data_IF_040433042472
#
_entry.id   IF_040433042472
#
_cell.length_a   1.000
_cell.length_b   1.000
_cell.length_c   1.000
_cell.angle_alpha   90.00
_cell.angle_beta   90.00
_cell.angle_gamma   90.00
#
_symmetry.space_group_name_H-M   'P 1'
#
loop_
_entity.id
_entity.type
_entity.pdbx_description
1 polymer ?
#
# COMPACT_ATOMS: atom_id res chain seq x y z
N UNK A 1 0.73 -12.13 -9.13
CA UNK A 1 1.14 -11.40 -10.29
C UNK A 1 -0.33 -12.01 -11.27
N UNK A 2 -1.13 -10.93 -11.82
CA UNK A 2 -2.44 -10.71 -12.42
C UNK A 2 -2.31 -10.88 -13.60
N UNK A 3 -2.45 -11.77 -14.76
CA UNK A 3 -2.55 -11.35 -15.67
C UNK A 3 -3.80 -11.09 -16.46
N UNK A 4 -3.71 -9.73 -17.16
CA UNK A 4 -4.81 -8.36 -17.26
C UNK A 4 -5.39 -8.93 -18.42
N UNK A 5 -6.03 -9.42 -18.84
CA UNK A 5 -6.38 -10.01 -21.38
C UNK A 5 -6.79 -8.35 -21.26
N UNK A 6 -6.51 -8.04 -22.87
CA UNK A 6 -7.10 -6.64 -22.81
C UNK A 6 -8.04 -6.86 -24.01
N UNK A 7 -9.06 -6.35 -23.74
CA UNK A 7 -10.20 -6.14 -24.75
C UNK A 7 -10.14 -5.40 -26.28
N UNK A 8 -9.18 -4.38 -25.85
CA UNK A 8 -8.84 -3.86 -26.93
C UNK A 8 -7.02 -3.98 -27.24
N UNK A 9 -6.54 -4.80 -27.85
CA UNK A 9 -5.25 -5.45 -28.15
C UNK A 9 -4.74 -4.18 -28.97
N UNK A 10 -3.59 -3.67 -28.68
CA UNK A 10 -2.77 -2.45 -29.50
C UNK A 10 -1.34 -2.58 -29.47
N UNK A 11 -0.24 -2.09 -29.96
CA UNK A 11 0.70 -2.05 -30.18
C UNK A 11 1.65 -0.38 -30.66
N UNK A 12 2.56 -0.50 -29.23
CA UNK A 12 3.14 0.56 -29.25
C UNK A 12 5.04 0.07 -29.67
N UNK A 13 5.53 0.91 -30.18
CA UNK A 13 7.16 1.47 -30.95
C UNK A 13 7.32 -0.45 -31.53
N UNK A 14 5.78 -0.94 -31.95
CA UNK A 14 6.72 -2.39 -32.20
C UNK A 14 6.08 -3.65 -31.37
N UNK A 15 5.84 -3.75 -30.02
CA UNK A 15 5.75 -4.38 -29.20
C UNK A 15 4.07 -4.75 -29.64
N UNK A 16 3.13 -5.44 -30.00
CA UNK A 16 2.23 -6.12 -29.28
C UNK A 16 1.38 -6.01 -28.11
N UNK A 17 0.75 -5.97 -27.61
CA UNK A 17 0.18 -5.67 -26.34
C UNK A 17 -1.29 -6.46 -26.31
N UNK A 18 -1.90 -7.82 -26.03
CA UNK A 18 -3.19 -8.70 -25.69
C UNK A 18 -3.46 -8.63 -24.28
N UNK A 19 -2.30 -8.29 -23.87
CA UNK A 19 -2.61 -8.42 -22.55
C UNK A 19 -1.27 -7.66 -21.32
N UNK A 20 -1.37 -7.73 -19.90
CA UNK A 20 -0.44 -6.88 -19.59
C UNK A 20 -0.20 -8.04 -18.13
N UNK A 21 0.87 -8.30 -17.59
CA UNK A 21 0.81 -8.52 -16.00
C UNK A 21 1.26 -7.47 -15.52
N UNK A 22 0.29 -7.46 -14.35
CA UNK A 22 -0.13 -6.33 -12.92
C UNK A 22 0.60 -7.09 -12.26
N UNK A 23 1.62 -6.60 -11.20
CA UNK A 23 1.64 -7.26 -10.04
C UNK A 23 1.49 -6.12 -8.77
N UNK A 24 0.82 -6.32 -8.18
CA UNK A 24 0.42 -5.85 -6.57
C UNK A 24 1.58 -4.93 -6.48
N UNK A 25 1.32 -3.34 -5.68
CA UNK A 25 2.13 -2.58 -5.53
C UNK A 25 2.15 -2.90 -3.77
N UNK A 26 3.80 -1.96 -3.52
CA UNK A 26 4.44 -1.94 -2.20
C UNK A 26 4.14 -0.63 -2.24
N UNK A 27 4.16 -0.11 -0.57
CA UNK A 27 3.99 1.13 0.26
C UNK A 27 5.38 2.25 -0.57
N UNK A 28 6.51 2.15 -0.85
CA UNK A 28 7.55 2.22 -1.27
C UNK A 28 7.30 2.36 -2.70
N UNK A 29 7.07 2.19 -3.70
CA UNK A 29 6.16 2.06 -5.16
C UNK A 29 5.28 3.30 -4.87
N UNK A 30 4.16 3.44 -4.08
CA UNK A 30 3.36 4.16 -3.82
C UNK A 30 3.74 5.63 -4.04
N UNK A 31 4.76 5.84 -2.77
CA UNK A 31 5.52 6.90 -2.05
C UNK A 31 6.27 7.24 -3.39
N UNK A 32 7.27 6.77 -3.91
CA UNK A 32 8.01 6.95 -4.76
C UNK A 32 6.78 7.12 -6.27
N UNK A 33 5.87 6.92 -6.55
CA UNK A 33 4.88 7.80 -7.71
C UNK A 33 4.50 8.99 -7.22
N UNK A 34 4.08 9.60 -6.01
CA UNK A 34 3.58 10.33 -5.63
C UNK A 34 4.85 11.72 -5.76
N UNK A 35 6.12 11.12 -5.15
CA UNK A 35 7.15 11.96 -5.23
C UNK A 35 7.70 12.09 -7.04
N UNK A 36 7.45 11.44 -7.99
CA UNK A 36 7.71 11.73 -9.04
C UNK A 36 6.50 12.36 -10.24
N UNK A 37 5.06 12.24 -9.21
CA UNK A 37 3.79 12.60 -10.25
C UNK A 37 3.60 14.11 -9.31
N UNK A 38 2.83 14.98 -10.12
CA UNK A 38 2.49 16.41 -9.90
C UNK A 38 0.87 16.45 -9.65
N UNK A 39 0.34 15.04 -9.80
CA UNK A 39 -1.23 15.17 -9.84
C UNK A 39 -1.80 13.53 -9.66
N UNK A 40 -3.02 13.72 -9.82
CA UNK A 40 -3.31 12.03 -9.16
C UNK A 40 -3.26 11.32 -10.34
N UNK A 41 -3.30 11.81 -11.60
CA UNK A 41 -3.51 11.17 -12.95
C UNK A 41 -1.91 10.67 -13.20
N UNK A 42 -1.07 11.50 -13.22
CA UNK A 42 0.46 11.14 -13.16
C UNK A 42 0.80 10.10 -12.61
N UNK A 43 0.53 10.19 -11.14
CA UNK A 43 0.24 9.59 -10.01
C UNK A 43 -0.28 8.41 -10.84
N UNK A 44 -1.33 7.69 -11.10
CA UNK A 44 -1.72 6.46 -11.42
C UNK A 44 -0.59 6.31 -12.66
N UNK A 45 -0.58 6.76 -13.80
CA UNK A 45 -0.13 6.65 -14.85
C UNK A 45 1.39 6.09 -14.61
N UNK A 46 2.03 6.81 -13.98
CA UNK A 46 3.52 6.28 -13.08
C UNK A 46 3.71 4.78 -12.33
N UNK A 47 2.74 4.66 -11.72
CA UNK A 47 1.96 3.48 -10.65
C UNK A 47 1.96 2.27 -11.58
N UNK A 48 0.58 2.26 -12.84
CA UNK A 48 0.10 1.12 -13.36
C UNK A 48 1.75 0.86 -14.44
N UNK A 49 2.64 1.71 -14.60
CA UNK A 49 3.80 1.86 -15.76
C UNK A 49 4.36 0.71 -15.21
N UNK A 50 4.60 0.94 -13.62
CA UNK A 50 5.97 0.23 -12.94
C UNK A 50 5.29 -1.00 -12.99
N UNK A 51 4.05 -1.42 -11.97
CA UNK A 51 3.29 -2.35 -11.54
C UNK A 51 3.08 -3.32 -12.98
N UNK A 52 2.91 -2.88 -14.50
CA UNK A 52 2.53 -3.53 -15.23
C UNK A 52 3.74 -3.88 -16.18
N UNK A 53 4.94 -3.26 -15.87
CA UNK A 53 6.53 -3.75 -16.44
C UNK A 53 6.56 -2.73 -18.12
N UNK A 54 5.56 -2.05 -18.19
CA UNK A 54 5.35 -1.47 -18.87
C UNK A 54 5.83 0.09 -19.34
N UNK A 55 6.65 0.64 -20.41
CA UNK A 55 6.41 2.03 -20.76
C UNK A 55 5.40 2.97 -20.63
N UNK A 56 5.23 4.03 -20.08
CA UNK A 56 3.72 5.34 -19.78
C UNK A 56 3.48 5.39 -20.86
N UNK A 57 3.96 5.68 -22.09
CA UNK A 57 3.25 5.27 -23.37
C UNK A 57 2.12 4.63 -23.75
N UNK A 58 2.49 3.07 -23.15
CA UNK A 58 1.84 1.97 -23.50
C UNK A 58 0.80 1.75 -22.16
N UNK A 59 0.73 2.62 -21.61
CA UNK A 59 -0.74 3.22 -20.52
C UNK A 59 -1.36 3.61 -20.87
N UNK A 60 -1.07 5.01 -21.44
CA UNK A 60 -1.59 6.07 -22.19
C UNK A 60 -2.23 5.60 -23.71
N UNK A 61 -1.62 4.58 -24.15
CA UNK A 61 -2.56 4.36 -25.58
C UNK A 61 -3.41 3.14 -24.96
N UNK A 62 -3.98 2.67 -23.67
CA UNK A 62 -5.08 1.66 -23.41
C UNK A 62 -6.40 2.39 -23.54
N UNK A 63 -7.20 1.75 -24.23
CA UNK A 63 -8.80 2.26 -24.24
C UNK A 63 -8.76 1.99 -22.77
N UNK A 64 -10.06 3.37 -22.67
CA UNK A 64 -10.80 3.20 -21.16
C UNK A 64 -11.39 2.13 -20.96
N UNK A 65 -11.79 0.75 -21.18
CA UNK A 65 -12.46 0.35 -20.81
C UNK A 65 -11.29 -1.01 -20.12
N UNK A 66 -10.23 -1.43 -20.92
CA UNK A 66 -8.65 -1.58 -20.15
C UNK A 66 -8.32 -1.06 -19.09
N UNK A 67 -8.31 0.15 -19.30
CA UNK A 67 -7.51 0.88 -17.89
C UNK A 67 -8.52 0.85 -17.10
N UNK A 68 -10.00 1.03 -17.16
CA UNK A 68 -10.78 0.74 -16.21
C UNK A 68 -10.61 -0.81 -15.28
N UNK A 69 -10.17 -1.55 -16.15
CA UNK A 69 -9.73 -2.95 -15.74
C UNK A 69 -8.59 -3.02 -14.35
N UNK A 70 -7.15 -1.98 -15.09
CA UNK A 70 -6.52 -1.63 -14.23
C UNK A 70 -6.56 -1.22 -13.05
N UNK A 71 -7.60 -0.35 -13.15
CA UNK A 71 -8.09 0.39 -11.83
C UNK A 71 -9.02 -0.10 -10.79
N UNK A 72 -9.55 -0.92 -11.23
CA UNK A 72 -9.97 -2.26 -10.42
C UNK A 72 -9.05 -2.97 -9.97
N UNK A 73 -8.27 -3.83 -10.74
CA UNK A 73 -7.62 -4.50 -10.18
C UNK A 73 -6.64 -3.99 -9.21
N UNK A 74 -6.35 -3.07 -9.46
CA UNK A 74 -5.50 -1.92 -8.27
C UNK A 74 -5.98 -1.66 -6.94
N UNK A 75 -7.66 -1.22 -7.36
CA UNK A 75 -7.92 -1.13 -6.09
C UNK A 75 -8.48 -2.43 -5.31
N UNK A 76 -8.65 -3.36 -5.75
CA UNK A 76 -8.47 -4.87 -5.26
C UNK A 76 -7.43 -5.09 -4.28
N UNK A 77 -6.36 -4.59 -4.90
CA UNK A 77 -4.80 -4.62 -3.86
C UNK A 77 -4.64 -3.28 -2.72
N UNK A 78 -5.96 -2.38 -2.35
CA UNK A 78 -5.25 -1.51 -1.34
C UNK A 78 -6.51 -1.74 -0.40
N UNK A 79 -7.00 -2.81 -0.96
CA UNK A 79 -8.27 -3.20 0.65
C UNK A 79 -7.26 -3.72 1.73
N UNK A 80 -7.72 -3.56 2.66
CA UNK A 80 -6.59 -3.51 4.06
C UNK A 80 -7.05 -5.35 4.22
N UNK A 81 -5.93 -5.92 4.55
CA UNK A 81 -5.97 -7.61 4.78
C UNK A 81 -6.63 -8.21 5.73
N UNK A 82 -6.67 -8.85 6.00
CA UNK A 82 -8.35 -9.53 6.98
C UNK A 82 -7.51 -10.34 8.09
N UNK A 83 -6.13 -9.85 8.09
CA UNK A 83 -5.18 -9.70 9.36
C UNK A 83 -5.36 -9.18 10.37
N UNK A 84 -6.70 -8.78 11.22
CA UNK A 84 -7.20 -7.72 11.71
C UNK A 84 -6.57 -8.79 12.78
N UNK A 85 -5.51 -7.75 13.82
CA UNK A 85 -5.03 -8.47 15.77
C UNK A 85 -4.70 -9.31 15.50
N UNK A 86 -3.73 -9.81 14.70
CA UNK A 86 -2.80 -11.06 14.82
C UNK A 86 -1.22 -10.16 14.37
N UNK A 87 -1.03 -9.07 13.93
CA UNK A 87 0.45 -8.84 13.51
C UNK A 87 0.44 -9.45 12.31
N UNK A 88 0.13 -10.31 12.04
CA UNK A 88 0.54 -11.00 10.30
C UNK A 88 0.30 -10.24 8.98
N UNK A 89 1.40 -10.54 8.14
CA UNK A 89 1.27 -9.99 6.86
C UNK A 89 0.88 -11.20 6.31
N UNK A 90 -0.74 -10.57 4.97
CA UNK A 90 -0.84 -11.51 4.30
C UNK A 90 0.37 -11.42 2.81
N UNK A 91 1.39 -11.07 2.71
CA UNK A 91 2.27 -10.81 2.06
C UNK A 91 3.81 -10.75 2.64
N UNK A 92 4.44 -12.04 2.97
CA UNK A 92 5.86 -11.74 4.19
C UNK A 92 6.62 -11.09 2.67
N UNK A 93 7.39 -10.26 3.76
CA UNK A 93 8.54 -9.23 3.25
C UNK A 93 9.71 -9.54 3.51
N UNK A 94 10.70 -9.27 2.52
CA UNK A 94 12.43 -9.99 2.80
C UNK A 94 13.02 -8.57 2.57
N UNK A 95 13.73 -8.55 3.96
CA UNK A 95 14.54 -7.59 4.00
C UNK A 95 15.80 -8.10 5.33
N UNK A 96 16.71 -7.52 4.57
CA UNK A 96 18.44 -7.73 4.78
C UNK A 96 17.96 -9.27 4.85
N UNK A 97 17.86 -9.60 4.10
CA UNK A 97 17.70 -11.33 4.00
C UNK A 97 16.98 -12.45 4.39
N UNK A 98 16.13 -11.57 5.43
CA UNK A 98 15.64 -12.13 6.98
C UNK A 98 13.73 -12.10 6.06
N UNK A 99 13.38 -12.98 6.73
CA UNK A 99 11.79 -12.97 5.98
C UNK A 99 10.75 -12.43 6.85
N UNK A 100 10.02 -11.32 6.86
CA UNK A 100 8.87 -10.75 7.99
C UNK A 100 8.17 -11.13 7.51
N UNK A 101 7.46 -12.23 8.76
CA UNK A 101 5.53 -12.03 8.17
C UNK A 101 4.80 -11.89 9.47
N UNK A 102 5.48 -10.90 10.16
CA UNK A 102 4.77 -10.44 10.70
C UNK A 102 5.02 -9.10 11.96
N UNK A 103 4.40 -8.11 11.88
CA UNK A 103 4.18 -6.83 12.20
C UNK A 103 3.29 -6.31 13.70
N UNK A 104 3.64 -6.23 14.60
CA UNK A 104 3.02 -5.33 15.57
C UNK A 104 2.97 -4.25 16.25
N UNK A 105 2.12 -3.43 15.82
CA UNK A 105 2.44 -2.04 16.65
C UNK A 105 1.97 -2.14 18.11
N UNK A 106 2.78 -1.35 18.45
CA UNK A 106 2.55 -1.17 20.07
C UNK A 106 1.62 0.46 20.01
N UNK A 107 0.95 0.24 21.15
CA UNK A 107 0.06 1.81 21.24
C UNK A 107 1.34 2.90 21.01
N UNK A 108 1.41 3.51 20.61
CA UNK A 108 1.59 5.28 20.49
C UNK A 108 1.59 6.22 21.62
N UNK A 109 2.81 6.25 21.78
CA UNK A 109 3.23 7.75 22.26
C UNK A 109 3.53 9.00 21.85
N UNK A 110 3.62 10.43 22.39
CA UNK A 110 3.73 11.82 22.12
C UNK A 110 4.91 11.42 21.60
N UNK A 111 5.82 10.81 22.18
CA UNK A 111 7.68 10.79 22.10
C UNK A 111 7.68 10.18 20.54
N UNK A 112 6.64 9.22 20.36
CA UNK A 112 7.06 8.44 18.89
C UNK A 112 6.42 9.76 18.00
N UNK A 113 5.27 10.05 18.01
CA UNK A 113 5.00 11.04 16.88
C UNK A 113 5.96 12.61 17.11
N UNK A 114 6.09 12.90 17.92
CA UNK A 114 7.56 13.75 17.56
C UNK A 114 8.89 13.13 16.68
N UNK A 115 9.08 12.55 17.01
CA UNK A 115 10.20 11.52 16.34
C UNK A 115 9.96 10.91 15.17
N UNK A 116 8.61 10.74 14.90
CA UNK A 116 8.35 10.72 13.30
C UNK A 116 8.28 11.99 12.74
N UNK A 117 7.86 12.87 13.35
CA UNK A 117 7.87 14.22 12.81
C UNK A 117 8.99 14.76 12.71
N UNK A 118 9.89 14.55 13.18
CA UNK A 118 11.63 14.90 12.91
C UNK A 118 12.07 14.61 11.57
N UNK A 119 12.61 15.43 10.70
CA UNK A 119 13.18 15.76 9.53
C UNK A 119 12.08 14.65 8.65
N UNK A 120 10.52 14.51 8.46
CA UNK A 120 9.96 13.99 7.75
C UNK A 120 9.61 15.00 6.81
N UNK A 121 10.07 14.85 5.43
CA UNK A 121 9.60 15.68 3.91
C UNK A 121 8.44 15.70 3.86
N UNK A 122 7.35 14.28 3.76
CA UNK A 122 6.41 14.77 3.65
C UNK A 122 5.38 14.13 4.64
N UNK A 123 3.66 14.02 4.53
CA UNK A 123 3.01 12.87 5.20
C UNK A 123 3.10 11.24 5.34
N UNK A 124 3.33 10.93 3.77
CA UNK A 124 3.79 9.36 2.99
C UNK A 124 5.20 9.36 4.57
N UNK A 125 5.80 9.58 4.47
CA UNK A 125 7.83 9.55 5.28
C UNK A 125 7.03 9.87 6.57
N UNK A 126 6.19 10.72 7.32
CA UNK A 126 6.02 10.76 9.07
C UNK A 126 5.30 9.22 9.12
N UNK A 127 4.29 8.97 8.14
CA UNK A 127 3.78 7.94 8.36
C UNK A 127 4.38 6.43 8.57
N UNK A 128 4.75 6.41 7.71
CA UNK A 128 6.42 5.14 7.15
C UNK A 128 6.95 5.05 8.34
N UNK A 129 8.05 6.14 8.92
CA UNK A 129 8.29 6.14 10.61
C UNK A 129 7.69 6.24 11.49
N UNK A 130 6.74 6.59 11.65
CA UNK A 130 5.79 6.00 13.05
C UNK A 130 5.42 4.70 12.80
N UNK A 131 5.25 4.06 11.52
CA UNK A 131 4.68 2.43 11.85
C UNK A 131 5.96 2.05 11.69
N UNK A 132 7.28 2.33 11.81
CA UNK A 132 8.45 1.44 11.72
C UNK A 132 8.74 1.98 13.71
N UNK A 133 8.76 2.87 14.26
CA UNK A 133 8.61 3.21 15.62
C UNK A 133 7.87 2.44 16.22
N UNK A 134 6.74 1.96 15.71
CA UNK A 134 5.41 1.43 16.65
C UNK A 134 5.77 -0.24 16.49
N UNK A 135 6.28 -0.82 15.44
CA UNK A 135 6.30 -1.90 14.91
C UNK A 135 8.13 -2.49 15.47
N UNK A 136 8.84 -1.47 15.50
CA UNK A 136 10.06 -1.83 15.94
C UNK A 136 10.56 -2.97 14.84
N UNK A 137 10.48 -1.87 13.60
CA UNK A 137 10.92 -2.35 12.37
C UNK A 137 11.66 -1.24 11.61
N UNK A 138 12.74 -1.95 10.48
CA UNK A 138 12.86 -0.68 9.80
C UNK A 138 11.95 -0.13 8.77
N UNK A 139 12.47 1.24 8.62
CA UNK A 139 11.76 2.14 7.69
C UNK A 139 11.79 0.98 6.25
N UNK A 140 12.33 0.58 5.92
CA UNK A 140 13.21 -0.18 4.45
C UNK A 140 11.86 -1.31 4.72
N UNK A 141 11.44 -1.64 5.87
CA UNK A 141 10.38 -3.02 5.89
C UNK A 141 9.28 -2.72 5.95
N UNK A 142 8.64 -1.35 6.10
CA UNK A 142 7.73 -0.81 6.03
C UNK A 142 7.41 -0.13 4.69
N UNK A 143 8.68 0.03 3.96
CA UNK A 143 8.53 0.41 2.45
C UNK A 143 7.93 -0.77 1.80
N UNK A 144 8.51 -1.89 1.94
CA UNK A 144 8.22 -3.27 1.39
C UNK A 144 7.04 -3.88 1.33
N UNK A 145 5.99 -3.55 2.15
CA UNK A 145 4.47 -3.68 2.72
C UNK A 145 4.37 -3.52 1.22
N UNK A 146 3.23 -4.80 1.30
CA UNK A 146 2.05 -4.76 0.32
C UNK A 146 0.82 -3.34 0.46
N UNK A 147 0.21 -3.19 -0.11
CA UNK A 147 -0.45 -1.81 0.18
C UNK A 147 -1.28 -2.57 0.88
N UNK A 148 -2.17 -3.47 0.85
CA UNK A 148 -3.25 -4.32 1.56
C UNK A 148 -2.48 -4.24 2.79
N UNK A 149 -1.72 -4.75 3.39
CA UNK A 149 -0.94 -5.05 4.50
C UNK A 149 -0.28 -3.66 5.27
N UNK A 150 -0.03 -2.71 4.44
CA UNK A 150 0.60 -1.50 5.02
C UNK A 150 -1.19 -0.60 5.86
N UNK A 151 -2.31 -0.47 4.72
CA UNK A 151 -3.28 -0.36 5.33
C UNK A 151 -4.06 -0.66 6.41
N UNK A 152 -3.69 -2.17 6.49
CA UNK A 152 -4.40 -3.28 7.86
C UNK A 152 -3.38 -2.26 8.72
N UNK A 153 -1.70 -1.93 8.91
CA UNK A 153 -1.11 -1.15 10.00
C UNK A 153 -2.08 0.06 10.26
N UNK A 154 -2.26 0.92 8.99
CA UNK A 154 -3.04 1.89 9.55
C UNK A 154 -4.07 2.07 10.36
N UNK A 155 -5.13 1.17 10.34
CA UNK A 155 -6.16 0.48 10.37
C UNK A 155 -6.32 0.32 12.25
N UNK A 156 -5.14 -0.29 12.53
CA UNK A 156 -4.64 -0.68 13.83
C UNK A 156 -4.22 0.32 14.51
N UNK A 157 -3.01 1.51 13.86
CA UNK A 157 -3.00 2.45 14.18
C UNK A 157 -4.21 3.82 14.55
N UNK A 158 -5.16 3.56 13.79
CA UNK A 158 -6.43 4.65 14.12
C UNK A 158 -6.99 3.95 15.39
N UNK A 159 -7.47 2.51 15.29
CA UNK A 159 -7.64 2.16 16.83
C UNK A 159 -7.47 2.28 17.83
N UNK A 160 -5.93 2.50 18.24
CA UNK A 160 -5.30 2.84 19.48
C UNK A 160 -5.86 4.42 19.53
N UNK A 161 -5.82 5.44 18.49
CA UNK A 161 -6.00 6.80 18.41
C UNK A 161 -7.14 7.73 18.73
N UNK A 162 -8.58 6.48 18.54
CA UNK A 162 -9.95 6.64 18.10
C UNK A 162 -10.04 6.41 20.35
N UNK A 163 -11.20 7.32 20.72
CA UNK A 163 -11.51 6.80 22.29
C UNK A 163 -12.34 5.76 22.40
N UNK A 164 -12.02 4.29 22.98
CA UNK A 164 -12.74 3.35 23.59
C UNK A 164 -14.29 3.86 23.17
N UNK A 165 -15.10 3.68 22.82
CA UNK A 165 -16.46 4.04 22.91
C UNK A 165 -16.15 2.76 24.37
N UNK A 166 -16.72 3.49 25.52
CA UNK A 166 -16.83 3.04 27.05
C UNK A 166 -17.67 1.84 26.65
N UNK A 167 -17.31 0.34 27.54
CA UNK A 167 -18.00 -0.80 27.90
C UNK A 167 -19.60 -0.47 27.77
N UNK A 168 -20.28 -1.24 27.05
CA UNK A 168 -21.76 -1.90 27.51
C UNK A 168 -21.22 -2.94 28.41
N UNK A 169 -21.11 -2.30 29.42
CA UNK A 169 -20.98 -3.65 30.73
C UNK A 169 -22.55 -3.78 31.01
N UNK A 170 -22.23 -5.23 30.18
CA UNK A 170 -23.44 -6.43 30.25
C UNK A 170 -23.41 -6.31 32.06
N UNK A 171 -24.27 -4.91 32.87
CA UNK A 171 -24.45 -5.62 33.90
C UNK A 171 -25.87 -7.11 33.56
N UNK A 172 -25.68 -7.92 35.04
CA UNK A 172 -26.61 -9.23 35.07
C UNK A 172 -27.42 -8.60 36.27
N UNK A 173 -28.78 -8.91 35.78
CA UNK A 173 -29.91 -8.39 37.14
C UNK A 173 -30.55 -8.64 35.68
N UNK A 174 -32.19 -10.07 36.06
CA UNK A 174 -32.10 -10.42 37.17
C UNK A 174 -33.03 -11.43 36.86
#
# INVERSE_FOLDING_TARGET
MARIPLAYPFTVDGVAYDHLEFRRCTRKQLRQALVASTNEDEQELILFSWLAGVPRGAIEELDVVDLRTLQRTYAGYTVASQAKDTGELAYPIAVDGAEIRRIDLRRPKARDLLAANRDAGSDAQRADRLYAILGGVSEAAIGELDLSDWFALEERYVRFTQPSRGGEETAPAA
#
